data_IF_067776501703
#
_entry.id   IF_067776501703
#
_cell.length_a   1.000
_cell.length_b   1.000
_cell.length_c   1.000
_cell.angle_alpha   90.00
_cell.angle_beta   90.00
_cell.angle_gamma   90.00
#
_symmetry.space_group_name_H-M   'P 1'
#
loop_
_entity.id
_entity.type
_entity.pdbx_description
1 polymer ?
#
# COMPACT_ATOMS: atom_id res chain seq x y z
N UNK A 1 56.32 79.68 -14.22
CA UNK A 1 57.19 79.27 -14.83
C UNK A 1 56.12 78.26 -14.54
N UNK A 2 54.77 77.82 -15.08
CA UNK A 2 53.60 77.91 -15.27
C UNK A 2 52.75 77.05 -15.91
N UNK A 3 52.36 75.47 -16.07
CA UNK A 3 51.95 74.66 -16.60
C UNK A 3 50.46 74.63 -16.90
N UNK A 4 49.73 74.78 -18.28
CA UNK A 4 48.30 75.04 -18.80
C UNK A 4 47.62 74.07 -17.67
N UNK A 5 46.18 74.23 -18.25
CA UNK A 5 45.17 73.87 -17.47
C UNK A 5 44.19 72.46 -17.72
N UNK A 6 43.57 71.28 -17.33
CA UNK A 6 43.27 70.47 -17.40
C UNK A 6 41.50 70.99 -17.28
N UNK A 7 40.69 69.82 -18.23
CA UNK A 7 39.48 70.65 -19.09
C UNK A 7 38.02 69.46 -18.41
N UNK A 8 37.56 69.79 -17.36
CA UNK A 8 35.69 69.54 -17.26
C UNK A 8 35.26 68.14 -16.84
N UNK A 9 34.86 67.78 -16.55
CA UNK A 9 32.91 68.32 -16.06
C UNK A 9 32.48 67.49 -14.75
N UNK A 10 31.44 67.77 -14.30
CA UNK A 10 31.10 66.98 -12.45
C UNK A 10 30.24 65.63 -12.66
N UNK A 11 29.76 65.79 -11.62
CA UNK A 11 28.90 64.24 -11.29
C UNK A 11 27.74 64.34 -11.40
N UNK A 12 27.30 63.24 -11.50
CA UNK A 12 25.72 62.99 -11.15
C UNK A 12 26.03 61.32 -10.43
N UNK A 13 25.30 61.50 -9.19
CA UNK A 13 25.42 60.25 -8.49
C UNK A 13 23.97 59.53 -8.88
N UNK A 14 23.90 58.27 -9.99
CA UNK A 14 22.80 57.53 -9.70
C UNK A 14 22.62 57.12 -8.89
N UNK A 15 21.00 57.10 -8.64
CA UNK A 15 20.23 55.96 -7.34
C UNK A 15 19.65 54.96 -8.05
N UNK A 16 20.12 54.21 -6.82
CA UNK A 16 20.04 52.17 -6.96
C UNK A 16 18.72 51.77 -7.50
N UNK A 17 18.77 51.00 -8.22
CA UNK A 17 17.90 50.36 -8.87
C UNK A 17 17.23 49.13 -7.89
N UNK A 18 17.98 48.77 -6.99
CA UNK A 18 17.92 47.73 -6.33
C UNK A 18 16.72 47.00 -5.22
N UNK A 19 16.07 48.20 -4.86
CA UNK A 19 14.43 47.55 -4.42
C UNK A 19 13.63 46.91 -5.22
N UNK A 20 13.52 47.14 -6.39
CA UNK A 20 12.63 46.69 -7.08
C UNK A 20 12.74 45.12 -7.89
N UNK A 21 13.86 44.67 -7.27
CA UNK A 21 14.13 43.48 -8.30
C UNK A 21 13.79 42.38 -7.27
N UNK A 22 13.86 42.67 -5.58
CA UNK A 22 13.67 41.86 -4.79
C UNK A 22 12.45 41.64 -4.07
N UNK A 23 11.89 42.60 -5.01
CA UNK A 23 10.38 42.42 -4.22
C UNK A 23 9.51 41.21 -5.39
N UNK A 24 10.01 41.59 -6.68
CA UNK A 24 9.51 40.16 -7.73
C UNK A 24 10.07 39.35 -7.76
N UNK A 25 11.64 39.03 -6.85
CA UNK A 25 11.76 38.08 -6.97
C UNK A 25 10.91 37.25 -5.52
N UNK A 26 10.63 37.50 -4.98
CA UNK A 26 9.78 37.03 -3.62
C UNK A 26 8.33 36.59 -3.86
N UNK A 27 7.91 37.37 -4.99
CA UNK A 27 6.57 37.00 -5.19
C UNK A 27 6.51 35.88 -6.39
N UNK A 28 7.76 35.41 -7.59
CA UNK A 28 7.63 34.62 -8.10
C UNK A 28 8.12 33.12 -7.12
N UNK A 29 9.12 33.55 -6.66
CA UNK A 29 8.74 31.82 -5.45
C UNK A 29 7.69 31.76 -4.50
N UNK A 30 6.70 32.74 -3.95
CA UNK A 30 5.15 31.92 -3.97
C UNK A 30 4.34 31.82 -5.15
N UNK A 31 4.99 31.60 -5.99
CA UNK A 31 3.71 31.69 -6.99
C UNK A 31 3.49 30.01 -7.92
N UNK A 32 5.00 29.41 -7.68
CA UNK A 32 5.13 27.90 -8.34
C UNK A 32 5.37 27.51 -6.89
N UNK A 33 3.85 27.14 -6.73
CA UNK A 33 3.74 25.79 -5.51
C UNK A 33 4.00 24.50 -6.31
N UNK A 34 4.89 24.29 -6.62
CA UNK A 34 5.34 22.83 -7.15
C UNK A 34 4.51 21.71 -5.84
N UNK A 35 3.11 21.49 -6.43
CA UNK A 35 2.42 20.51 -5.76
C UNK A 35 3.32 18.98 -5.94
N UNK A 36 4.06 19.03 -4.13
CA UNK A 36 4.53 17.97 -3.84
C UNK A 36 3.93 17.02 -3.40
N UNK A 37 4.11 15.75 -3.03
CA UNK A 37 3.64 14.88 -2.57
C UNK A 37 3.57 15.57 -0.91
N UNK A 38 2.46 15.70 -0.66
CA UNK A 38 2.52 15.80 1.25
C UNK A 38 3.59 15.30 1.96
N UNK A 39 4.70 15.62 2.56
CA UNK A 39 5.38 15.11 3.61
C UNK A 39 5.10 14.63 4.65
N UNK A 40 5.33 13.09 5.04
CA UNK A 40 5.19 12.75 6.71
C UNK A 40 4.70 13.70 7.46
N UNK A 41 3.97 14.28 8.07
CA UNK A 41 3.66 15.08 9.05
C UNK A 41 2.76 16.40 8.37
N UNK A 42 3.03 16.65 7.38
CA UNK A 42 2.45 17.79 6.51
C UNK A 42 0.88 17.78 6.89
N UNK A 43 0.64 18.89 6.91
CA UNK A 43 -1.24 18.81 6.51
C UNK A 43 -1.27 18.90 5.01
N UNK A 44 -2.35 18.49 4.77
CA UNK A 44 -3.00 18.23 3.16
C UNK A 44 -4.65 17.98 3.68
N UNK A 45 -5.57 18.27 2.01
CA UNK A 45 -6.63 17.55 2.07
C UNK A 45 -6.62 15.96 0.93
N UNK A 46 -7.56 15.30 1.23
CA UNK A 46 -7.48 14.04 0.83
C UNK A 46 -9.24 13.83 0.87
N UNK A 47 -9.54 12.76 0.09
CA UNK A 47 -10.70 12.66 -0.30
C UNK A 47 -11.14 11.11 0.29
N UNK A 48 -11.83 10.47 0.80
CA UNK A 48 -12.32 9.08 1.73
C UNK A 48 -12.64 8.55 0.31
N UNK A 49 -11.76 7.48 0.34
CA UNK A 49 -11.52 6.58 -0.90
C UNK A 49 -12.40 4.78 -0.05
N UNK A 50 -12.47 4.80 0.93
CA UNK A 50 -12.68 3.53 1.47
C UNK A 50 -12.99 3.92 3.18
N UNK A 51 -13.93 3.35 3.85
CA UNK A 51 -14.12 2.70 4.99
C UNK A 51 -14.07 1.21 5.55
N UNK A 52 -12.57 1.19 6.34
CA UNK A 52 -11.87 -0.16 6.52
C UNK A 52 -12.80 -0.62 7.63
N UNK A 53 -12.97 -1.64 7.76
CA UNK A 53 -13.61 -2.60 8.68
C UNK A 53 -12.61 -3.92 9.40
N UNK A 54 -12.23 -4.88 8.08
CA UNK A 54 -11.41 -6.25 8.60
C UNK A 54 -10.19 -5.62 8.48
N UNK A 55 -8.83 -5.65 8.94
CA UNK A 55 -7.79 -5.71 8.75
C UNK A 55 -6.88 -6.09 7.70
N UNK A 56 -7.54 -7.28 7.38
CA UNK A 56 -6.96 -7.77 5.99
C UNK A 56 -7.75 -7.09 4.75
N UNK A 57 -8.51 -6.30 4.72
CA UNK A 57 -8.87 -5.33 3.58
C UNK A 57 -8.23 -4.30 3.11
N UNK A 58 -7.22 -3.62 4.59
CA UNK A 58 -6.17 -2.61 3.78
C UNK A 58 -4.95 -3.12 3.16
N UNK A 59 -5.43 -2.56 2.25
CA UNK A 59 -3.73 -2.39 0.95
C UNK A 59 -2.77 -1.41 1.17
N UNK A 60 -2.07 -2.26 1.81
CA UNK A 60 -0.61 -0.86 1.78
C UNK A 60 0.25 -2.36 1.35
N UNK A 61 1.39 -1.66 1.18
CA UNK A 61 2.75 -2.13 0.68
C UNK A 61 2.64 -3.68 -0.29
N UNK A 62 2.44 -4.38 0.45
CA UNK A 62 2.08 -5.90 0.08
C UNK A 62 1.43 -6.85 0.60
N UNK A 63 0.61 -6.99 1.10
CA UNK A 63 -0.47 -7.65 2.06
C UNK A 63 -0.08 -9.73 1.98
N UNK A 64 -0.19 -9.65 0.61
CA UNK A 64 0.55 -10.84 0.69
C UNK A 64 1.62 -11.60 1.56
N UNK A 65 2.24 -11.08 1.92
CA UNK A 65 3.58 -11.39 2.54
C UNK A 65 3.67 -11.21 3.87
N UNK A 66 2.37 -10.34 4.18
CA UNK A 66 2.26 -10.17 6.03
C UNK A 66 2.27 -11.51 6.65
N UNK A 67 1.66 -12.13 6.44
CA UNK A 67 1.21 -13.97 7.04
C UNK A 67 2.79 -14.62 6.78
N UNK A 68 3.55 -14.22 6.41
CA UNK A 68 4.94 -14.64 6.01
C UNK A 68 5.83 -13.92 6.94
N UNK A 69 5.99 -12.42 7.06
CA UNK A 69 6.54 -11.67 7.58
C UNK A 69 5.96 -12.05 9.13
N UNK A 70 5.18 -12.30 9.33
CA UNK A 70 4.93 -12.27 10.93
C UNK A 70 5.22 -13.88 11.42
N UNK A 71 5.35 -14.94 10.48
CA UNK A 71 5.81 -16.06 10.47
C UNK A 71 7.12 -16.31 11.00
N UNK A 72 8.19 -15.04 10.78
CA UNK A 72 9.34 -14.81 10.40
C UNK A 72 10.49 -14.82 9.68
N UNK A 73 9.51 -15.24 8.23
CA UNK A 73 10.02 -14.83 6.83
C UNK A 73 11.04 -13.49 7.14
N UNK A 74 11.74 -14.30 6.43
CA UNK A 74 13.24 -13.20 6.50
C UNK A 74 13.57 -12.75 5.23
N UNK A 75 14.41 -11.61 4.46
CA UNK A 75 14.88 -10.76 3.50
C UNK A 75 15.95 -11.76 3.23
N UNK A 76 16.38 -12.77 3.54
CA UNK A 76 17.33 -13.86 3.15
C UNK A 76 16.31 -14.73 2.20
N UNK A 77 15.77 -15.44 2.79
CA UNK A 77 14.82 -16.34 2.58
C UNK A 77 13.87 -15.83 0.88
N UNK A 78 13.18 -14.86 0.89
CA UNK A 78 13.14 -14.07 -0.34
C UNK A 78 14.27 -14.09 -1.34
N UNK A 79 15.71 -13.50 -0.97
CA UNK A 79 16.58 -13.20 -2.01
C UNK A 79 16.96 -14.75 -2.53
N UNK A 80 16.74 -15.28 -1.25
CA UNK A 80 16.61 -17.33 -1.84
C UNK A 80 16.36 -17.98 -2.71
N UNK A 81 15.26 -16.98 -3.45
CA UNK A 81 13.69 -17.45 -3.96
C UNK A 81 13.18 -18.75 -3.16
N UNK A 82 13.00 -18.65 -1.85
CA UNK A 82 12.38 -19.51 -1.13
C UNK A 82 11.31 -19.24 -0.55
N UNK A 83 11.02 -18.15 -0.90
CA UNK A 83 9.13 -17.63 -0.45
C UNK A 83 8.35 -17.79 -1.78
N UNK A 84 7.43 -18.40 -1.99
CA UNK A 84 6.68 -18.36 -3.02
C UNK A 84 5.48 -18.23 -2.68
N UNK A 85 4.47 -17.52 -3.62
CA UNK A 85 3.20 -17.09 -3.97
C UNK A 85 2.26 -18.22 -4.75
N UNK A 86 1.38 -18.84 -4.27
CA UNK A 86 0.31 -19.82 -4.87
C UNK A 86 -1.30 -19.23 -4.06
N UNK A 87 -1.92 -20.06 -4.57
CA UNK A 87 -3.35 -19.92 -4.52
C UNK A 87 -3.81 -21.66 -3.71
N UNK A 88 -5.36 -21.52 -3.13
CA UNK A 88 -6.02 -22.31 -3.42
C UNK A 88 -7.78 -22.13 -3.19
N UNK A 89 -8.57 -22.76 -3.31
CA UNK A 89 -10.08 -22.43 -3.27
C UNK A 89 -10.50 -23.74 -2.23
N UNK A 90 -11.49 -22.76 -1.00
CA UNK A 90 -12.09 -23.25 -0.61
C UNK A 90 -13.77 -23.52 -1.08
N UNK A 91 -14.55 -24.07 -0.86
CA UNK A 91 -16.05 -24.34 -1.30
C UNK A 91 -16.85 -23.29 -0.51
N UNK A 92 -17.01 -22.21 -1.57
CA UNK A 92 -18.49 -21.66 -0.81
C UNK A 92 -19.33 -21.29 -1.40
N UNK A 93 -20.39 -21.25 -1.03
CA UNK A 93 -21.79 -21.53 -1.56
C UNK A 93 -22.26 -19.72 -1.57
N UNK A 94 -22.00 -18.97 -0.60
CA UNK A 94 -22.14 -17.26 -1.04
C UNK A 94 -21.90 -17.32 -2.44
N UNK A 95 -20.18 -17.35 -2.54
CA UNK A 95 -19.74 -17.08 -4.08
C UNK A 95 -19.85 -18.06 -5.05
N UNK A 96 -20.71 -16.54 -6.38
CA UNK A 96 -21.39 -16.95 -7.31
C UNK A 96 -20.31 -18.12 -8.61
N UNK A 97 -19.29 -18.38 -8.03
CA UNK A 97 -18.23 -19.42 -8.49
C UNK A 97 -18.24 -20.60 -7.50
N UNK A 98 -19.25 -20.60 -6.60
CA UNK A 98 -19.36 -21.87 -5.93
C UNK A 98 -17.64 -22.08 -4.64
N UNK A 99 -16.66 -21.14 -5.20
CA UNK A 99 -14.86 -21.09 -4.70
C UNK A 99 -15.08 -19.76 -3.89
N UNK A 100 -14.16 -19.48 -3.06
CA UNK A 100 -13.51 -18.45 -2.28
C UNK A 100 -11.99 -18.87 -2.25
N UNK A 101 -11.22 -18.41 -3.24
CA UNK A 101 -10.24 -18.56 -3.40
C UNK A 101 -9.10 -17.55 -2.04
N UNK A 102 -8.14 -18.27 -1.59
CA UNK A 102 -7.04 -17.70 -0.66
C UNK A 102 -6.02 -17.77 -1.10
N UNK A 103 -4.91 -16.71 -1.19
CA UNK A 103 -3.76 -16.12 -1.34
C UNK A 103 -3.14 -16.80 -0.20
N UNK A 104 -2.34 -17.86 -0.83
CA UNK A 104 -0.83 -17.91 -0.20
C UNK A 104 0.27 -18.26 0.07
N UNK A 105 1.33 -17.98 0.59
CA UNK A 105 2.83 -17.79 0.81
C UNK A 105 3.38 -19.47 1.03
N UNK A 106 4.16 -20.25 0.44
CA UNK A 106 4.50 -21.24 0.63
C UNK A 106 6.33 -21.15 1.09
N UNK A 107 6.81 -21.31 2.40
CA UNK A 107 7.96 -21.40 2.20
C UNK A 107 9.23 -22.85 1.81
N UNK A 108 9.84 -22.74 0.83
CA UNK A 108 10.15 -23.96 0.63
C UNK A 108 11.68 -24.24 1.53
N UNK A 109 11.79 -25.40 1.65
CA UNK A 109 13.50 -26.01 2.01
C UNK A 109 14.59 -24.94 1.20
N UNK A 110 15.65 -25.12 1.82
CA UNK A 110 16.81 -24.71 1.35
C UNK A 110 17.33 -25.52 -0.16
N UNK A 111 17.82 -24.85 -1.15
CA UNK A 111 17.54 -25.93 -2.24
C UNK A 111 17.19 -26.43 -2.79
N UNK A 112 15.30 -26.65 -2.39
CA UNK A 112 14.84 -26.61 -3.35
C UNK A 112 14.02 -26.12 -4.96
N UNK A 113 14.11 -26.39 -6.16
CA UNK A 113 13.69 -25.54 -6.83
C UNK A 113 12.29 -26.18 -7.21
N UNK A 114 10.87 -25.30 -6.79
CA UNK A 114 10.12 -25.91 -7.29
C UNK A 114 9.38 -24.75 -8.89
N UNK A 115 8.59 -24.63 -9.38
CA UNK A 115 8.09 -24.49 -10.65
C UNK A 115 6.73 -23.67 -10.18
N UNK A 116 6.84 -22.70 -11.16
CA UNK A 116 5.43 -21.98 -11.09
C UNK A 116 4.03 -22.99 -12.10
N UNK A 117 2.92 -22.71 -11.74
CA UNK A 117 2.07 -23.69 -12.00
C UNK A 117 1.97 -25.06 -11.13
N UNK A 118 3.00 -25.68 -10.82
CA UNK A 118 3.02 -27.05 -10.04
C UNK A 118 2.03 -26.69 -8.23
N UNK A 119 1.55 -27.85 -7.98
CA UNK A 119 0.67 -28.17 -6.82
C UNK A 119 1.10 -28.67 -6.11
N UNK A 120 1.88 -28.21 -5.01
CA UNK A 120 2.59 -28.39 -3.14
C UNK A 120 1.80 -28.88 -2.25
N UNK A 121 1.78 -29.64 -1.22
CA UNK A 121 1.45 -29.70 0.09
C UNK A 121 1.92 -29.02 0.94
N UNK A 122 1.66 -28.21 1.73
CA UNK A 122 1.46 -27.63 2.46
C UNK A 122 1.41 -27.31 4.25
N UNK A 123 1.70 -27.63 5.34
CA UNK A 123 1.22 -27.91 6.51
C UNK A 123 1.89 -26.27 7.14
N UNK A 124 0.71 -25.89 8.53
CA UNK A 124 1.32 -25.08 9.65
C UNK A 124 0.48 -23.72 8.89
N UNK A 125 -0.51 -23.89 8.23
CA UNK A 125 -0.92 -22.63 7.34
C UNK A 125 -1.61 -21.54 8.80
N UNK A 126 -1.02 -20.33 8.65
CA UNK A 126 -1.63 -19.40 9.38
C UNK A 126 -1.31 -18.14 8.35
N UNK A 127 -3.09 -17.67 9.25
CA UNK A 127 -2.94 -16.15 8.74
C UNK A 127 -2.02 -14.87 9.52
N UNK A 128 -2.15 -14.28 8.86
CA UNK A 128 -1.24 -12.67 9.42
C UNK A 128 -1.81 -11.99 10.74
N UNK A 129 -3.48 -11.78 11.03
CA UNK A 129 -4.28 -12.28 11.89
C UNK A 129 -5.68 -12.64 11.93
N UNK A 130 -6.13 -13.20 12.99
CA UNK A 130 -7.59 -13.99 12.91
C UNK A 130 -8.15 -13.12 11.90
N UNK A 131 -9.53 -13.48 11.90
CA UNK A 131 -10.37 -12.98 10.32
C UNK A 131 -11.50 -12.50 11.55
N UNK A 132 -12.09 -11.74 11.15
CA UNK A 132 -12.89 -10.94 11.99
C UNK A 132 -14.37 -11.79 12.01
N UNK A 133 -15.10 -12.00 12.70
CA UNK A 133 -16.50 -12.81 13.31
C UNK A 133 -15.84 -14.67 12.88
N UNK A 134 -14.90 -14.90 13.21
CA UNK A 134 -14.59 -16.41 12.61
C UNK A 134 -14.49 -17.00 11.70
N UNK A 135 -14.92 -16.32 10.42
CA UNK A 135 -14.40 -16.16 9.29
C UNK A 135 -13.12 -17.08 8.39
N UNK A 136 -12.97 -17.32 7.36
CA UNK A 136 -11.51 -17.69 6.84
C UNK A 136 -11.09 -16.37 6.25
N UNK A 137 -9.92 -16.15 6.42
CA UNK A 137 -8.95 -15.09 6.32
C UNK A 137 -8.43 -15.44 4.88
N UNK A 138 -8.14 -14.10 4.18
CA UNK A 138 -8.05 -14.33 2.79
C UNK A 138 -6.55 -14.49 2.10
N UNK A 139 -5.48 -14.48 3.42
CA UNK A 139 -4.25 -14.78 3.07
C UNK A 139 -3.55 -15.58 4.28
N UNK A 140 -2.78 -16.40 3.60
CA UNK A 140 -2.20 -17.48 4.08
C UNK A 140 -0.85 -17.82 4.80
N UNK A 141 0.11 -17.91 5.20
CA UNK A 141 1.40 -18.35 4.81
C UNK A 141 1.69 -19.94 5.73
N UNK A 142 2.04 -20.81 5.17
CA UNK A 142 2.81 -22.36 5.20
C UNK A 142 4.17 -22.13 5.37
N UNK A 143 4.41 -23.94 5.36
CA UNK A 143 5.63 -24.19 5.10
C UNK A 143 5.42 -25.66 3.96
N UNK A 144 6.58 -25.44 3.27
CA UNK A 144 6.67 -26.92 2.04
C UNK A 144 6.47 -27.80 2.69
N UNK A 145 5.43 -29.21 2.93
CA UNK A 145 5.79 -30.96 3.01
C UNK A 145 5.61 -31.79 1.92
N UNK A 146 5.74 -31.75 0.51
CA UNK A 146 5.76 -32.15 -0.82
C UNK A 146 5.40 -31.62 -1.87
N UNK A 147 5.82 -32.55 -2.63
CA UNK A 147 4.73 -32.32 -3.83
C UNK A 147 3.51 -32.95 -3.86
N UNK A 148 2.77 -33.00 -4.60
CA UNK A 148 1.21 -33.62 -5.09
C UNK A 148 1.54 -34.30 -5.91
N UNK A 149 0.89 -35.53 -5.61
CA UNK A 149 0.59 -36.93 -6.41
C UNK A 149 -0.20 -36.27 -7.42
N UNK A 150 0.46 -36.90 -8.85
CA UNK A 150 -0.62 -36.86 -9.71
C UNK A 150 -2.40 -37.20 -9.71
N UNK A 151 -2.10 -38.57 -8.73
CA UNK A 151 -4.15 -38.94 -8.62
C UNK A 151 -4.38 -37.65 -8.15
N UNK A 152 -4.03 -37.12 -6.87
CA UNK A 152 -4.41 -35.68 -5.74
C UNK A 152 -4.71 -34.88 -6.39
N UNK A 153 -3.85 -34.20 -7.45
CA UNK A 153 -3.71 -33.54 -8.38
C UNK A 153 -4.98 -33.55 -9.46
N UNK A 154 -5.61 -35.11 -9.79
CA UNK A 154 -6.62 -35.43 -10.73
C UNK A 154 -7.83 -34.85 -9.96
N UNK A 155 -7.73 -35.63 -8.68
CA UNK A 155 -9.31 -35.38 -7.64
C UNK A 155 -9.36 -34.05 -7.24
N UNK A 156 -8.20 -33.37 -7.36
CA UNK A 156 -8.53 -31.71 -6.66
C UNK A 156 -8.82 -30.67 -7.77
N UNK A 157 -8.67 -31.25 -9.07
CA UNK A 157 -9.07 -30.43 -10.12
C UNK A 157 -10.10 -30.98 -10.86
N UNK A 158 -10.84 -31.90 -10.23
CA UNK A 158 -12.48 -32.52 -10.64
C UNK A 158 -13.21 -31.56 -9.35
N UNK A 159 -12.91 -31.04 -8.20
CA UNK A 159 -13.85 -30.29 -7.29
C UNK A 159 -13.70 -29.10 -7.71
N UNK A 160 -12.43 -28.65 -8.80
CA UNK A 160 -12.91 -26.83 -9.05
C UNK A 160 -13.35 -26.45 -10.47
N UNK A 161 -14.41 -26.02 -10.40
CA UNK A 161 -14.89 -25.50 -11.85
C UNK A 161 -13.53 -24.29 -12.73
N UNK A 162 -13.15 -24.20 -11.79
CA UNK A 162 -11.80 -23.26 -12.41
C UNK A 162 -10.61 -23.75 -12.18
N UNK A 163 -9.35 -23.67 -13.15
CA UNK A 163 -8.14 -23.50 -13.24
C UNK A 163 -7.73 -23.05 -11.82
N UNK A 164 -7.01 -23.95 -10.72
CA UNK A 164 -6.83 -23.87 -9.17
C UNK A 164 -6.83 -25.16 -8.42
N UNK A 165 -6.41 -25.36 -7.23
CA UNK A 165 -6.04 -26.40 -6.18
C UNK A 165 -7.14 -26.27 -5.50
N UNK A 166 -8.24 -27.20 -5.11
CA UNK A 166 -8.86 -26.77 -3.78
C UNK A 166 -8.22 -26.93 -2.65
N UNK A 167 -8.01 -26.11 -1.66
CA UNK A 167 -7.64 -26.25 -0.14
C UNK A 167 -7.11 -27.74 0.34
N UNK A 168 -8.23 -28.10 0.26
CA UNK A 168 -8.31 -29.72 0.09
C UNK A 168 -7.58 -30.13 -0.29
N UNK A 169 -6.41 -31.50 0.17
CA UNK A 169 -5.51 -32.27 -0.26
C UNK A 169 -5.82 -33.25 0.65
N UNK A 170 -7.45 -34.16 -0.32
CA UNK A 170 -8.12 -35.93 0.02
C UNK A 170 -7.37 -36.99 0.51
N UNK A 171 -5.93 -37.04 -0.29
CA UNK A 171 -4.80 -38.17 0.06
C UNK A 171 -3.59 -37.87 1.10
N UNK A 172 -3.83 -36.46 1.80
CA UNK A 172 -2.95 -36.25 2.34
C UNK A 172 -2.94 -36.45 4.02
N UNK A 173 -2.13 -36.45 4.82
CA UNK A 173 -2.41 -36.27 6.24
C UNK A 173 -3.29 -35.08 7.14
N UNK A 174 -4.05 -35.65 7.71
CA UNK A 174 -4.67 -34.29 8.50
C UNK A 174 -3.66 -33.38 8.79
N UNK A 175 -4.42 -31.61 8.48
CA UNK A 175 -3.45 -30.35 8.47
C UNK A 175 -2.32 -30.23 7.40
N UNK A 176 -2.88 -31.10 6.28
CA UNK A 176 -2.14 -30.73 5.19
C UNK A 176 -3.37 -30.36 4.28
N UNK A 177 -2.70 -28.74 3.27
CA UNK A 177 -3.76 -28.51 2.30
C UNK A 177 -2.65 -28.30 0.75
N UNK A 178 -3.30 -27.99 -0.21
CA UNK A 178 -2.63 -28.78 -1.31
C UNK A 178 -3.26 -26.99 -2.18
N UNK A 179 -1.80 -26.52 -2.45
CA UNK A 179 -1.40 -24.64 -3.17
C UNK A 179 -0.91 -25.11 -4.55
N UNK A 180 -1.31 -24.44 -5.17
CA UNK A 180 -0.95 -24.15 -6.78
C UNK A 180 -0.15 -23.29 -6.73
N UNK A 181 1.03 -23.05 -7.15
CA UNK A 181 2.13 -22.21 -6.74
C UNK A 181 1.82 -21.27 -8.34
N UNK A 182 2.31 -20.03 -7.72
CA UNK A 182 1.99 -18.80 -8.82
C UNK A 182 3.52 -18.57 -9.39
N UNK A 183 4.27 -18.33 -8.93
CA UNK A 183 5.64 -18.49 -9.00
C UNK A 183 6.70 -18.00 -7.36
N UNK A 184 7.91 -17.23 -7.33
CA UNK A 184 8.87 -17.36 -6.47
C UNK A 184 7.98 -15.36 -5.94
N UNK A 185 8.18 -15.53 -4.56
CA UNK A 185 7.47 -13.62 -4.21
C UNK A 185 9.04 -13.11 -4.87
N UNK A 186 8.57 -12.00 -5.16
CA UNK A 186 9.65 -10.87 -5.66
C UNK A 186 10.61 -10.06 -4.04
N UNK A 187 11.86 -10.41 -4.44
CA UNK A 187 12.22 -9.91 -2.99
C UNK A 187 12.43 -8.26 -3.15
N UNK A 188 12.60 -7.42 -3.86
CA UNK A 188 11.98 -6.20 -3.89
C UNK A 188 10.99 -6.13 -2.76
N UNK A 189 10.05 -6.45 -3.17
CA UNK A 189 8.68 -6.12 -2.22
C UNK A 189 8.57 -6.04 -0.61
N UNK A 190 9.77 -6.44 -0.35
CA UNK A 190 9.85 -7.12 1.49
C UNK A 190 9.97 -5.71 2.23
N UNK A 191 10.91 -4.95 1.52
CA UNK A 191 10.70 -3.51 2.52
C UNK A 191 8.91 -2.57 2.12
N UNK A 192 8.66 -3.08 1.12
CA UNK A 192 7.54 -2.00 1.36
C UNK A 192 6.38 -2.64 2.48
N UNK A 193 6.38 -4.33 2.05
CA UNK A 193 6.04 -5.35 2.96
C UNK A 193 5.87 -5.33 3.90
N UNK A 194 7.51 -5.18 4.60
CA UNK A 194 7.72 -4.76 6.48
C UNK A 194 6.82 -3.11 6.62
N UNK A 195 7.32 -2.03 5.74
CA UNK A 195 7.11 -0.70 6.54
C UNK A 195 4.96 -1.08 5.86
N UNK A 196 4.06 -1.60 5.37
CA UNK A 196 3.43 -1.75 5.70
C UNK A 196 2.78 -2.67 6.73
N UNK A 197 2.89 -3.72 6.81
CA UNK A 197 2.91 -4.26 8.40
C UNK A 197 2.80 -3.73 9.43
N UNK A 198 4.39 -2.90 9.51
CA UNK A 198 4.54 -1.79 10.55
C UNK A 198 3.13 -0.65 11.08
N UNK A 199 3.04 -0.03 9.55
CA UNK A 199 1.74 0.74 9.85
C UNK A 199 0.39 -0.01 10.28
N UNK A 200 0.12 -0.72 9.72
CA UNK A 200 -1.38 -2.08 9.97
C UNK A 200 -1.13 -2.29 11.31
N UNK A 201 0.36 -2.62 12.13
CA UNK A 201 0.34 -3.36 13.20
C UNK A 201 0.29 -2.02 14.33
N UNK A 202 0.29 -0.65 13.89
CA UNK A 202 -0.07 0.19 14.43
C UNK A 202 -1.18 0.86 15.27
N UNK A 203 -2.40 0.05 14.03
CA UNK A 203 -3.56 0.53 13.68
C UNK A 203 -4.35 -0.31 15.42
N UNK A 204 -5.88 0.11 15.99
CA UNK A 204 -6.53 -0.44 17.25
C UNK A 204 -7.23 -1.31 16.35
N UNK A 205 -7.52 -2.58 16.46
CA UNK A 205 -8.72 -2.91 16.07
C UNK A 205 -10.08 -2.39 16.56
N UNK A 206 -10.35 -1.87 17.63
CA UNK A 206 -11.36 -0.93 18.18
C UNK A 206 -11.75 0.13 16.97
N UNK A 207 -10.47 0.72 16.54
CA UNK A 207 -11.16 1.61 15.40
C UNK A 207 -11.26 1.41 14.14
N UNK A 208 -10.75 -0.20 14.11
CA UNK A 208 -11.18 -0.88 12.65
C UNK A 208 -12.82 -1.47 12.83
N UNK A 209 -13.08 -1.96 13.98
CA UNK A 209 -14.63 -2.29 14.60
C UNK A 209 -15.23 -0.73 14.23
N UNK A 210 -15.07 0.04 14.98
CA UNK A 210 -15.69 1.58 14.75
C UNK A 210 -15.59 1.97 13.61
N UNK A 211 -15.42 1.58 12.45
CA UNK A 211 -14.90 1.94 11.16
C UNK A 211 -14.29 3.81 10.86
N UNK A 212 -13.41 3.79 11.90
CA UNK A 212 -12.70 4.90 12.02
C UNK A 212 -11.31 5.07 11.27
N UNK A 213 -10.84 3.27 10.66
CA UNK A 213 -9.88 3.34 9.69
C UNK A 213 -10.04 3.55 8.30
N UNK A 214 -9.41 4.25 7.60
CA UNK A 214 -9.91 4.91 6.09
C UNK A 214 -8.50 4.86 5.07
N UNK A 215 -9.14 4.60 4.03
CA UNK A 215 -7.92 5.00 2.42
C UNK A 215 -8.56 6.09 2.25
N UNK A 216 -7.44 6.92 2.24
CA UNK A 216 -7.42 8.60 1.69
C UNK A 216 -6.49 8.64 0.57
N UNK A 217 -6.90 9.41 -0.23
CA UNK A 217 -6.21 9.72 -1.54
C UNK A 217 -6.69 11.48 -1.95
N UNK A 218 -5.43 11.76 -2.91
CA UNK A 218 -5.43 13.14 -3.70
C UNK A 218 -4.51 13.14 -4.89
N UNK A 219 -5.42 13.89 -5.73
CA UNK A 219 -4.26 13.61 -6.73
C UNK A 219 -3.08 15.21 -6.84
N UNK A 220 -2.22 15.08 -7.30
CA UNK A 220 -1.15 15.92 -7.87
C UNK A 220 -0.98 16.19 -9.51
N UNK A 221 -0.90 17.52 -9.98
CA UNK A 221 -0.36 17.10 -11.14
C UNK A 221 0.99 16.91 -10.81
N UNK A 222 1.78 16.32 -12.42
CA UNK A 222 2.71 15.86 -12.21
C UNK A 222 3.86 17.65 -13.27
N UNK A 223 4.43 17.67 -13.12
CA UNK A 223 4.97 18.96 -13.71
C UNK A 223 5.51 19.10 -15.45
N UNK A 224 5.95 17.81 -15.57
CA UNK A 224 5.72 17.85 -16.82
C UNK A 224 4.66 17.37 -17.78
N UNK A 225 3.56 17.87 -17.04
CA UNK A 225 2.23 17.57 -17.90
C UNK A 225 1.75 16.20 -18.40
N UNK A 226 2.64 15.20 -17.80
CA UNK A 226 1.84 13.64 -17.47
C UNK A 226 0.96 13.18 -16.68
N UNK A 227 0.35 12.04 -16.65
CA UNK A 227 -0.45 11.35 -15.86
C UNK A 227 -0.46 11.82 -14.49
N UNK A 228 -1.49 12.01 -13.87
CA UNK A 228 -1.95 12.37 -12.54
C UNK A 228 -1.17 11.11 -11.71
N UNK A 229 -0.49 11.87 -10.75
CA UNK A 229 0.05 10.92 -9.17
C UNK A 229 -1.19 10.65 -8.53
N UNK A 230 -1.57 9.61 -7.72
CA UNK A 230 -2.30 10.03 -6.62
C UNK A 230 -1.53 9.25 -5.37
N UNK A 231 -1.14 10.07 -4.36
CA UNK A 231 -0.99 9.33 -2.99
C UNK A 231 -2.40 9.16 -2.68
N UNK A 232 -1.74 7.58 -1.85
CA UNK A 232 -2.70 7.13 -1.26
C UNK A 232 -2.21 7.37 0.55
N UNK A 233 -3.39 7.26 1.52
CA UNK A 233 -2.42 6.69 2.86
C UNK A 233 -3.87 6.10 3.75
N UNK A 234 -3.55 5.43 4.61
CA UNK A 234 -4.29 4.21 5.49
C UNK A 234 -4.40 5.54 6.93
N UNK A 235 -5.09 6.10 7.18
CA UNK A 235 -5.59 6.75 8.39
C UNK A 235 -6.52 6.21 9.16
N UNK A 236 -6.23 7.23 10.72
CA UNK A 236 -7.41 7.18 11.35
C UNK A 236 -8.19 8.62 11.75
N UNK A 237 -9.75 8.01 12.12
CA UNK A 237 -10.23 9.53 11.95
C UNK A 237 -10.90 9.52 13.67
N UNK A 238 -10.75 10.82 14.13
CA UNK A 238 -11.22 10.44 15.48
C UNK A 238 -12.46 10.25 15.79
N UNK A 239 -13.14 9.83 17.35
CA UNK A 239 -14.37 9.22 17.05
C UNK A 239 -15.44 9.29 16.91
N UNK A 240 -15.50 11.33 17.26
CA UNK A 240 -16.35 12.24 17.18
C UNK A 240 -16.93 12.43 15.65
N UNK A 241 -15.90 11.84 14.72
CA UNK A 241 -15.58 12.20 13.26
C UNK A 241 -16.39 10.80 12.35
N UNK A 242 -17.69 10.35 12.24
CA UNK A 242 -17.91 9.59 11.24
C UNK A 242 -18.08 10.54 9.73
N UNK A 243 -16.99 9.50 9.39
CA UNK A 243 -16.75 9.53 7.66
C UNK A 243 -17.30 8.57 6.91
N UNK A 244 -17.75 8.86 5.60
CA UNK A 244 -17.72 7.85 4.48
C UNK A 244 -17.22 8.30 2.94
N UNK A 245 -17.09 7.14 2.27
CA UNK A 245 -16.54 7.07 0.96
C UNK A 245 -16.61 8.58 0.60
N UNK A 246 -16.25 9.08 -0.20
CA UNK A 246 -16.30 10.92 -0.99
C UNK A 246 -16.43 11.94 0.15
N UNK A 247 -16.34 11.73 1.59
CA UNK A 247 -15.97 12.24 2.38
C UNK A 247 -14.44 13.28 1.79
N UNK A 248 -14.75 14.53 1.62
CA UNK A 248 -13.25 15.18 1.79
C UNK A 248 -13.06 15.76 3.25
N UNK A 249 -11.39 15.42 3.67
CA UNK A 249 -11.13 15.63 5.23
C UNK A 249 -9.77 16.43 4.62
N UNK A 250 -9.44 16.92 6.09
CA UNK A 250 -8.03 17.96 5.88
C UNK A 250 -7.33 16.57 7.18
N UNK A 251 -6.46 16.40 7.17
CA UNK A 251 -5.36 15.30 7.45
C UNK A 251 -4.15 15.91 7.81
N UNK A 252 -3.29 15.13 8.84
CA UNK A 252 -1.95 15.32 9.05
C UNK A 252 -1.19 14.00 8.23
N UNK A 253 -0.77 14.38 7.10
CA UNK A 253 -0.03 13.11 6.33
C UNK A 253 0.78 12.13 7.03
N UNK A 254 0.75 11.07 6.86
CA UNK A 254 1.66 10.14 7.37
C UNK A 254 2.51 9.28 6.09
N UNK A 255 3.45 8.11 6.81
CA UNK A 255 3.96 7.59 5.85
C UNK A 255 2.83 6.95 4.59
N UNK A 256 3.24 7.18 3.27
CA UNK A 256 2.15 6.37 2.32
C UNK A 256 1.81 5.12 2.24
N UNK A 257 0.48 4.72 1.89
CA UNK A 257 0.00 3.42 1.28
C UNK A 257 1.19 2.85 0.65
N UNK A 258 1.95 1.44 0.48
CA UNK A 258 2.60 1.15 -0.22
C UNK A 258 4.02 1.74 -0.93
N UNK A 259 4.52 2.91 0.43
CA UNK A 259 6.09 3.47 0.18
C UNK A 259 6.64 2.09 1.20
N UNK A 260 8.06 2.51 1.49
CA UNK A 260 9.06 1.73 1.93
C UNK A 260 9.55 2.32 3.45
N UNK A 261 8.93 3.94 3.64
CA UNK A 261 8.50 4.42 4.74
C UNK A 261 7.96 3.51 5.88
N UNK A 262 8.73 3.34 6.61
CA UNK A 262 7.69 2.10 8.32
C UNK A 262 6.83 3.39 9.04
N UNK A 263 7.04 4.79 8.45
CA UNK A 263 6.26 6.09 9.57
C UNK A 263 4.63 5.92 9.61
N UNK A 264 3.97 6.27 10.32
CA UNK A 264 2.74 5.92 11.21
C UNK A 264 1.64 6.22 10.18
N UNK A 265 0.53 5.97 10.42
CA UNK A 265 -0.38 6.06 9.58
C UNK A 265 -0.85 7.29 9.12
N UNK A 266 -1.64 8.36 8.49
CA UNK A 266 -2.40 9.18 8.71
C UNK A 266 -2.99 9.37 9.72
N UNK A 267 -3.14 10.73 9.92
CA UNK A 267 -3.90 11.41 11.05
C UNK A 267 -5.49 12.07 10.35
N UNK A 268 -6.78 11.90 10.56
CA UNK A 268 -7.66 12.53 9.96
C UNK A 268 -7.89 13.97 11.27
N UNK A 269 -7.75 14.96 10.73
CA UNK A 269 -8.00 16.28 11.48
C UNK A 269 -9.11 16.72 11.51
N UNK A 270 -10.11 17.12 10.54
CA UNK A 270 -11.62 16.99 10.46
C UNK A 270 -12.04 17.03 8.74
N UNK A 271 -13.53 16.73 8.63
CA UNK A 271 -14.31 16.97 7.81
C UNK A 271 -14.59 18.31 7.11
N UNK A 272 -13.95 18.35 5.52
CA UNK A 272 -14.59 19.80 5.43
C UNK A 272 -15.74 20.01 4.49
N UNK A 273 -16.40 20.61 5.24
CA UNK A 273 -17.85 20.93 4.96
C UNK A 273 -17.65 22.03 3.54
N UNK A 274 -18.94 21.52 2.83
CA UNK A 274 -18.61 22.28 1.74
C UNK A 274 -17.85 21.97 0.25
N UNK A 275 -16.85 21.06 0.79
CA UNK A 275 -15.84 20.43 -0.57
C UNK A 275 -16.68 19.45 -0.82
N UNK A 276 -16.68 19.17 -2.18
CA UNK A 276 -17.83 17.97 -2.60
C UNK A 276 -16.44 17.38 -3.33
N UNK A 277 -16.74 16.20 -3.36
CA UNK A 277 -15.65 15.13 -4.11
C UNK A 277 -15.38 15.49 -5.38
N UNK A 278 -14.90 15.30 -6.51
CA UNK A 278 -15.20 15.47 -7.92
C UNK A 278 -16.18 14.26 -8.28
N UNK A 279 -16.62 14.09 -9.39
CA UNK A 279 -17.41 12.62 -9.26
C UNK A 279 -16.98 11.59 -10.66
N UNK A 280 -17.09 10.88 -10.26
CA UNK A 280 -16.37 9.64 -11.42
C UNK A 280 -15.34 9.02 -10.57
N UNK A 281 -14.05 9.08 -10.99
CA UNK A 281 -13.02 7.88 -10.72
C UNK A 281 -11.74 9.42 -10.45
N UNK A 282 -12.61 10.62 -10.13
CA UNK A 282 -11.08 12.05 -9.99
C UNK A 282 -11.03 11.87 -8.56
N UNK A 283 -10.15 12.94 -8.14
CA UNK A 283 -9.85 12.95 -6.79
C UNK A 283 -9.75 14.63 -6.27
N UNK A 284 -9.76 15.13 -5.13
CA UNK A 284 -9.51 16.37 -4.98
C UNK A 284 -8.04 16.50 -4.72
N UNK A 285 -7.46 17.46 -5.89
CA UNK A 285 -6.36 17.93 -5.67
C UNK A 285 -5.94 18.36 -3.94
N UNK A 286 -4.58 17.60 -3.88
CA UNK A 286 -3.61 17.96 -2.89
C UNK A 286 -3.58 19.44 -2.47
N UNK A 287 -3.56 19.48 -1.56
CA UNK A 287 -3.32 21.14 -0.75
C UNK A 287 -3.23 21.33 0.44
#
# INVERSE_FOLDING_TARGET
>A
MDAPPDMRPPAHPLAAPAARAAALLAACAALAGCETAPRAGGLTRAQVLDVVKDRHDVRDGHPELYAALRAGVTRRELEQGRLFEGECGLPDAAQALGMRWLTVTVLAPAGLRLASGSAVDVRGLRAAWPAVGGGTAPRWHGVYAGSASAQGEATASALAPRPGAPCLAPDAPPGQWRVKLRGPAPAWAFDFAQAGLRRLDALRDSDLAAGRVLRLGCQLKVLDGGDWYAPVWVATAPEALRLRAGDVVRLRAGAEAGSKDPGPPAEVLERLDGVAAPGGHALVRCG
#
